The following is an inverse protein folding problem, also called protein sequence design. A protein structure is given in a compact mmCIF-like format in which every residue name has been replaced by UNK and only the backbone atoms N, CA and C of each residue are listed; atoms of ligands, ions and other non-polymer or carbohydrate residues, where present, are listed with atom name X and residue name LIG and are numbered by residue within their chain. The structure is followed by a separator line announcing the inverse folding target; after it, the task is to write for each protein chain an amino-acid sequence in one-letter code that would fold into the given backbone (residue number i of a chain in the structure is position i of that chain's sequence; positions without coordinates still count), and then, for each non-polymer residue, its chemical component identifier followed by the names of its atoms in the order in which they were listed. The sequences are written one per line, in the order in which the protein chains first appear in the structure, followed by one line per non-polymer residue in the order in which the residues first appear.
data_IF_340014012403
#
_entry.id   IF_340014012403
#
_cell.length_a   1.000
_cell.length_b   1.000
_cell.length_c   1.000
_cell.angle_alpha   90.00
_cell.angle_beta   90.00
_cell.angle_gamma   90.00
#
_symmetry.space_group_name_H-M   'P 1'
#
loop_
_entity.id
_entity.type
_entity.pdbx_description
1 polymer ?
#
# COMPACT_ATOMS: atom_id res chain seq x y z
N UNK A 1 -23.42 -8.54 0.29
CA UNK A 1 -22.92 -7.73 0.27
C UNK A 1 -22.71 -6.54 -0.51
N UNK A 2 -22.79 -5.44 -0.92
CA UNK A 2 -23.26 -4.68 -1.86
C UNK A 2 -22.38 -3.53 -1.85
N UNK A 3 -21.50 -3.38 -2.20
CA UNK A 3 -20.20 -2.13 -2.28
C UNK A 3 -21.55 -0.78 -3.10
N UNK A 4 -21.24 0.35 -2.45
CA UNK A 4 -22.32 0.93 -2.83
C UNK A 4 -22.22 1.56 -4.01
N UNK A 5 -20.94 1.33 -4.46
CA UNK A 5 -19.55 1.77 -5.85
C UNK A 5 -20.43 1.15 -6.81
N UNK A 6 -21.27 -0.45 -6.69
CA UNK A 6 -22.06 -1.44 -7.58
C UNK A 6 -23.33 -1.12 -7.82
N UNK A 7 -24.29 0.18 -7.32
CA UNK A 7 -25.52 -0.07 -7.52
C UNK A 7 -25.94 1.37 -6.95
N UNK A 8 -25.31 1.77 -6.08
CA UNK A 8 -26.12 3.10 -5.20
C UNK A 8 -25.60 4.21 -5.21
N UNK A 9 -24.14 4.48 -6.02
CA UNK A 9 -23.68 5.61 -6.31
C UNK A 9 -22.65 5.29 -7.36
N UNK A 10 -22.51 6.61 -8.26
CA UNK A 10 -21.19 6.20 -9.39
C UNK A 10 -19.66 7.33 -8.88
N UNK A 11 -18.98 6.04 -8.30
CA UNK A 11 -17.59 7.04 -8.03
C UNK A 11 -16.95 8.08 -8.97
N UNK A 12 -17.39 8.26 -10.48
CA UNK A 12 -16.82 8.60 -11.17
C UNK A 12 -17.49 10.24 -11.43
N UNK A 13 -18.71 10.46 -10.16
CA UNK A 13 -19.51 11.66 -10.10
C UNK A 13 -18.97 12.18 -8.93
N UNK A 14 -18.35 11.66 -8.11
CA UNK A 14 -17.96 11.96 -6.13
C UNK A 14 -16.48 13.01 -6.15
N UNK A 15 -16.85 14.19 -6.16
CA UNK A 15 -15.24 15.02 -5.59
C UNK A 15 -14.81 14.36 -4.91
N UNK A 16 -13.42 14.27 -5.24
CA UNK A 16 -12.38 13.35 -4.28
C UNK A 16 -12.15 11.76 -4.91
N UNK A 17 -12.85 11.41 -5.94
CA UNK A 17 -12.83 10.15 -6.82
C UNK A 17 -12.40 10.01 -8.42
N UNK A 18 -12.07 11.12 -8.16
CA UNK A 18 -11.65 11.75 -9.90
C UNK A 18 -11.24 10.64 -10.71
N UNK A 19 -9.63 9.90 -9.74
CA UNK A 19 -9.21 8.99 -10.32
C UNK A 19 -9.81 7.78 -10.76
N UNK A 20 -11.02 7.68 -10.45
CA UNK A 20 -11.89 6.07 -10.93
C UNK A 20 -12.61 6.19 -12.25
N UNK A 21 -12.94 7.39 -12.96
CA UNK A 21 -12.94 7.83 -14.53
C UNK A 21 -11.71 6.98 -15.10
N UNK A 22 -10.62 6.99 -14.72
CA UNK A 22 -9.78 6.49 -15.61
C UNK A 22 -9.38 4.52 -15.42
N UNK A 23 -9.34 4.74 -14.31
CA UNK A 23 -9.26 3.12 -13.92
C UNK A 23 -10.96 2.87 -14.60
N UNK A 24 -11.81 2.84 -14.53
CA UNK A 24 -12.73 2.79 -15.60
C UNK A 24 -12.47 2.08 -16.96
N UNK A 25 -11.84 4.07 -17.91
CA UNK A 25 -11.42 3.68 -19.42
C UNK A 25 -10.21 2.97 -19.42
N UNK A 26 -9.54 2.24 -18.42
CA UNK A 26 -8.36 1.23 -18.27
C UNK A 26 -8.69 -0.04 -18.53
N UNK A 27 -10.14 -0.29 -17.47
CA UNK A 27 -10.62 -1.46 -17.94
C UNK A 27 -11.38 -1.52 -18.93
N UNK A 28 -12.13 -0.68 -19.45
CA UNK A 28 -13.22 -0.94 -20.82
C UNK A 28 -12.38 -0.71 -21.73
N UNK A 29 -11.12 -0.53 -22.17
CA UNK A 29 -10.61 0.16 -22.62
C UNK A 29 -11.13 0.91 -23.66
N UNK A 30 -11.72 2.31 -23.24
CA UNK A 30 -11.77 3.34 -23.91
C UNK A 30 -10.39 4.23 -24.06
N UNK A 31 -10.83 5.36 -25.03
CA UNK A 31 -9.40 6.11 -25.47
C UNK A 31 -9.13 7.06 -23.56
N UNK A 32 -7.97 7.24 -23.76
CA UNK A 32 -7.45 7.88 -22.81
C UNK A 32 -6.51 9.22 -23.03
N UNK A 33 -6.22 9.80 -24.08
CA UNK A 33 -6.20 10.82 -25.02
C UNK A 33 -6.23 12.29 -24.14
N UNK A 34 -7.57 11.94 -23.32
CA UNK A 34 -8.14 13.23 -22.54
C UNK A 34 -7.66 13.62 -21.11
N UNK A 35 -7.02 12.25 -20.43
CA UNK A 35 -6.88 12.34 -19.19
C UNK A 35 -5.01 12.73 -18.48
N UNK A 36 -5.18 13.63 -17.39
CA UNK A 36 -3.84 14.18 -17.10
C UNK A 36 -3.02 12.64 -16.69
N UNK A 37 -1.69 12.91 -17.10
CA UNK A 37 -0.43 11.55 -17.86
C UNK A 37 -0.42 10.93 -16.43
N UNK A 38 -0.16 11.86 -15.24
CA UNK A 38 0.47 11.17 -13.69
C UNK A 38 -0.26 9.77 -13.55
N UNK A 39 -1.91 9.62 -13.75
CA UNK A 39 -2.52 8.49 -13.80
C UNK A 39 -3.10 7.40 -14.94
N UNK A 40 -2.28 7.22 -16.12
CA UNK A 40 -2.63 6.99 -17.14
C UNK A 40 -1.02 5.51 -16.98
N UNK A 41 -0.22 5.62 -15.86
CA UNK A 41 0.91 4.54 -15.86
C UNK A 41 0.35 3.37 -14.90
N UNK A 42 -1.06 3.72 -14.36
CA UNK A 42 -1.25 2.56 -13.63
C UNK A 42 -2.38 1.56 -13.54
N UNK A 43 -1.70 0.22 -14.48
CA UNK A 43 -1.59 -0.44 -15.19
C UNK A 43 -2.35 -1.76 -14.43
N UNK A 44 -1.54 -2.34 -13.64
CA UNK A 44 -1.74 -3.85 -13.27
C UNK A 44 -2.75 -3.87 -13.13
N UNK A 45 -3.70 -3.24 -11.69
CA UNK A 45 -4.91 -3.57 -11.16
C UNK A 45 -6.05 -3.23 -12.02
N UNK A 46 -6.36 -2.43 -12.88
CA UNK A 46 -7.40 -2.45 -14.13
C UNK A 46 -6.98 -3.76 -14.85
N UNK A 47 -5.82 -3.70 -15.51
CA UNK A 47 -5.66 -5.22 -16.48
C UNK A 47 -5.71 -6.07 -15.75
N UNK A 48 -5.91 -6.70 -14.27
CA UNK A 48 -6.66 -8.05 -13.80
C UNK A 48 -7.91 -7.41 -13.05
N UNK A 49 -8.48 -6.71 -13.61
CA UNK A 49 -9.56 -6.69 -13.16
C UNK A 49 -10.79 -6.65 -14.77
N UNK A 50 -9.87 -6.94 -15.59
CA UNK A 50 -10.35 -7.36 -17.16
C UNK A 50 -10.66 -8.47 -17.46
N UNK A 51 -10.86 -9.68 -17.15
CA UNK A 51 -11.83 -10.86 -17.39
C UNK A 51 -12.97 -10.75 -16.30
N UNK A 52 -12.88 -9.96 -14.83
CA UNK A 52 -14.07 -10.02 -13.91
C UNK A 52 -14.89 -9.18 -14.48
N UNK A 53 -14.25 -8.16 -15.69
CA UNK A 53 -15.12 -7.14 -16.07
C UNK A 53 -16.31 -7.71 -17.08
N UNK A 54 -15.27 -8.81 -17.90
CA UNK A 54 -16.33 -9.36 -19.36
C UNK A 54 -17.07 -10.55 -18.55
N UNK A 55 -16.66 -10.67 -17.90
CA UNK A 55 -17.27 -11.90 -16.81
C UNK A 55 -18.81 -11.44 -16.25
N UNK A 56 -18.84 -9.76 -15.52
CA UNK A 56 -19.41 -9.55 -15.48
C UNK A 56 -20.83 -8.59 -15.78
N UNK A 57 -19.96 -8.18 -17.25
CA UNK A 57 -21.07 -7.74 -18.68
C UNK A 57 -21.51 -8.76 -18.71
N UNK A 58 -21.22 -9.83 -18.83
CA UNK A 58 -22.24 -11.22 -19.55
C UNK A 58 -23.08 -11.71 -18.48
N UNK A 59 -22.74 -11.96 -17.52
CA UNK A 59 -24.01 -12.67 -16.50
C UNK A 59 -24.11 -11.20 -15.59
N UNK A 60 -24.26 -10.63 -15.04
CA UNK A 60 -24.56 -9.93 -13.96
C UNK A 60 -25.36 -8.54 -14.04
N UNK A 61 -25.91 -7.81 -15.15
CA UNK A 61 -26.20 -7.08 -16.10
C UNK A 61 -26.85 -5.70 -14.83
N UNK A 62 -27.21 -6.17 -13.60
CA UNK A 62 -27.67 -5.23 -13.01
C UNK A 62 -26.12 -4.80 -11.60
N UNK A 63 -25.21 -4.82 -11.94
CA UNK A 63 -24.26 -4.09 -11.18
C UNK A 63 -23.53 -3.40 -12.30
N UNK A 64 -22.80 -2.37 -11.22
CA UNK A 64 -21.22 -1.75 -12.67
C UNK A 64 -20.32 -2.88 -13.05
N UNK A 65 -20.55 -3.41 -14.10
CA UNK A 65 -19.41 -4.44 -14.77
C UNK A 65 -18.13 -4.04 -14.05
N UNK A 66 -17.39 -2.47 -14.09
CA UNK A 66 -16.15 -2.39 -14.42
C UNK A 66 -15.85 -2.32 -12.86
N UNK A 67 -16.85 -1.77 -12.14
CA UNK A 67 -16.44 -1.69 -10.54
C UNK A 67 -16.59 -3.07 -9.80
N UNK A 68 -17.45 -3.50 -10.65
CA UNK A 68 -17.08 -4.95 -10.33
C UNK A 68 -15.71 -5.83 -10.39
N UNK A 69 -15.64 -5.56 -11.04
CA UNK A 69 -13.72 -6.39 -11.59
C UNK A 69 -12.64 -5.55 -10.93
N UNK A 70 -13.25 -4.29 -10.83
CA UNK A 70 -12.00 -3.66 -9.58
C UNK A 70 -12.29 -4.15 -8.38
N UNK A 71 -13.47 -4.25 -8.06
CA UNK A 71 -13.81 -4.70 -6.42
C UNK A 71 -13.11 -6.41 -6.38
N UNK A 72 -13.16 -6.94 -7.15
CA UNK A 72 -13.16 -8.41 -6.98
C UNK A 72 -10.99 -8.04 -6.99
N UNK A 73 -10.68 -7.80 -8.23
CA UNK A 73 -9.25 -7.54 -8.11
C UNK A 73 -8.55 -6.93 -7.11
N UNK A 74 -9.29 -5.56 -6.32
CA UNK A 74 -8.74 -5.27 -4.81
C UNK A 74 -8.96 -6.22 -4.30
N UNK A 75 -9.95 -7.22 -4.18
CA UNK A 75 -9.85 -8.27 -3.00
C UNK A 75 -8.88 -9.21 -2.64
N UNK A 76 -8.64 -9.40 -4.16
CA UNK A 76 -7.83 -10.74 -4.43
C UNK A 76 -5.96 -9.76 -3.75
N UNK A 77 -6.03 -8.98 -4.20
CA UNK A 77 -4.70 -8.28 -3.38
C UNK A 77 -4.57 -8.05 -1.93
N UNK A 78 -5.86 -7.81 -1.56
CA UNK A 78 -6.35 -7.19 0.22
C UNK A 78 -5.68 -8.93 0.67
N UNK A 79 -6.67 -9.70 0.00
CA UNK A 79 -6.61 -11.09 1.08
C UNK A 79 -5.05 -11.31 0.89
N UNK A 80 -4.78 -11.31 -0.68
CA UNK A 80 -2.97 -11.89 -0.48
C UNK A 80 -1.97 -10.89 0.68
N UNK A 81 -2.45 -9.50 0.80
CA UNK A 81 -1.48 -8.87 2.16
C UNK A 81 -2.19 -9.58 2.96
N UNK A 82 -3.40 -9.54 3.45
CA UNK A 82 -3.56 -10.07 4.75
C UNK A 82 -3.37 -12.00 5.15
N UNK A 83 -2.80 -12.97 3.53
CA UNK A 83 -1.80 -13.81 4.07
C UNK A 83 -0.74 -13.43 4.24
N UNK A 84 -0.34 -12.68 3.72
CA UNK A 84 1.13 -11.94 3.89
C UNK A 84 1.62 -11.66 5.31
N UNK A 85 0.18 -10.81 5.78
CA UNK A 85 0.48 -10.74 7.27
C UNK A 85 0.49 -11.65 8.14
N UNK A 86 -0.53 -12.67 8.12
CA UNK A 86 -0.48 -13.72 8.64
C UNK A 86 1.40 -14.16 8.95
N UNK A 87 1.83 -14.91 7.81
CA UNK A 87 2.96 -15.53 7.55
C UNK A 87 3.65 -14.53 8.36
N UNK A 88 3.81 -13.22 8.00
CA UNK A 88 4.63 -12.32 8.75
C UNK A 88 4.94 -12.38 10.46
N UNK A 89 3.29 -12.62 10.95
CA UNK A 89 3.19 -12.97 12.55
C UNK A 89 3.91 -14.00 12.79
N UNK A 90 3.68 -15.33 11.93
CA UNK A 90 4.46 -16.48 12.39
C UNK A 90 6.23 -16.14 12.35
N UNK A 91 6.33 -15.46 11.27
CA UNK A 91 7.84 -15.53 11.01
C UNK A 91 8.19 -14.65 12.60
N UNK A 92 7.67 -13.62 12.68
CA UNK A 92 8.46 -12.64 13.83
C UNK A 92 8.23 -13.32 15.28
N UNK A 93 6.62 -14.33 15.62
CA UNK A 93 6.44 -14.49 17.01
C UNK A 93 6.41 -15.97 16.97
N UNK A 94 6.65 -16.65 16.28
CA UNK A 94 6.23 -17.80 15.91
C UNK A 94 5.02 -18.79 16.71
N UNK A 95 3.97 -17.49 16.20
CA UNK A 95 2.48 -18.14 16.75
C UNK A 95 1.68 -17.27 15.68
N UNK A 96 1.04 -18.02 14.79
CA UNK A 96 -0.30 -18.03 13.61
C UNK A 96 -1.35 -17.64 14.10
N UNK A 97 -2.09 -17.82 15.62
CA UNK A 97 -2.49 -16.62 15.72
C UNK A 97 -2.71 -15.22 16.07
N UNK A 98 -1.39 -14.94 16.48
CA UNK A 98 -0.95 -13.72 16.58
C UNK A 98 -1.20 -13.08 14.58
N UNK A 99 -0.62 -13.44 14.02
CA UNK A 99 -0.76 -13.09 12.38
C UNK A 99 -2.27 -13.02 12.34
N UNK A 100 -3.03 -13.81 12.73
CA UNK A 100 -4.30 -13.86 11.87
C UNK A 100 -5.20 -12.34 12.78
N UNK A 101 -4.74 -12.39 14.18
CA UNK A 101 -5.24 -11.21 14.60
C UNK A 101 -4.94 -9.91 14.42
N UNK A 102 -4.04 -9.86 13.49
CA UNK A 102 -2.81 -8.61 12.97
C UNK A 102 -3.86 -8.35 11.95
N UNK A 103 -3.74 -10.05 11.02
CA UNK A 103 -4.76 -9.60 9.69
C UNK A 103 -6.13 -9.49 9.36
N UNK A 104 -6.94 -9.36 10.52
CA UNK A 104 -7.85 -9.26 11.03
C UNK A 104 -7.69 -7.69 11.40
N UNK A 105 -7.36 -7.26 12.29
CA UNK A 105 -7.26 -5.70 12.67
C UNK A 105 -6.89 -5.16 11.26
N UNK A 106 -5.75 -5.53 10.50
CA UNK A 106 -5.65 -4.60 9.10
C UNK A 106 -6.96 -4.32 8.50
N UNK A 107 -7.74 -5.65 8.22
CA UNK A 107 -8.71 -5.90 7.03
C UNK A 107 -9.92 -4.93 8.00
N UNK A 108 -10.17 -4.75 9.19
CA UNK A 108 -10.99 -3.96 9.78
C UNK A 108 -10.64 -2.41 10.01
N UNK A 109 -9.64 -2.39 9.28
CA UNK A 109 -9.03 -0.42 9.23
C UNK A 109 -9.98 -0.25 8.49
N UNK A 110 -10.21 1.04 8.96
CA UNK A 110 -11.28 2.22 7.65
C UNK A 110 -10.46 2.14 5.97
N UNK A 111 -8.92 2.18 6.24
CA UNK A 111 -8.39 2.05 4.74
C UNK A 111 -8.58 1.21 4.08
N UNK A 112 -8.68 -0.03 4.36
CA UNK A 112 -9.08 -1.09 3.29
C UNK A 112 -10.41 -1.15 2.94
N UNK A 113 -11.31 -0.84 3.78
CA UNK A 113 -12.86 -0.87 3.21
C UNK A 113 -12.86 -0.02 2.71
N UNK A 114 -12.72 1.26 2.85
CA UNK A 114 -13.25 2.61 2.22
C UNK A 114 -12.18 3.21 1.03
N UNK A 115 -10.85 2.70 0.91
CA UNK A 115 -9.67 3.12 -0.28
C UNK A 115 -9.28 2.15 -0.92
N UNK A 116 -8.55 0.77 -0.02
CA UNK A 116 -8.67 -0.89 -1.04
C UNK A 116 -9.13 -1.22 -1.68
N UNK A 117 -10.52 -1.46 -0.69
CA UNK A 117 -11.63 -1.92 -1.86
C UNK A 117 -13.00 -1.48 -2.27
N UNK A 118 -12.76 0.09 -1.99
CA UNK A 118 -13.82 0.99 -3.36
C UNK A 118 -13.11 1.21 -4.50
N UNK A 119 -12.81 0.32 -5.36
CA UNK A 119 -12.03 0.31 -6.49
C UNK A 119 -10.71 0.93 -6.94
N UNK A 120 -10.15 1.24 -5.63
CA UNK A 120 -8.80 2.31 -5.86
C UNK A 120 -7.41 1.32 -6.30
N UNK A 121 -6.93 1.35 -6.79
CA UNK A 121 -5.43 0.73 -7.17
C UNK A 121 -4.64 0.66 -6.08
N UNK A 122 -4.61 1.23 -5.12
CA UNK A 122 -3.85 1.32 -3.67
C UNK A 122 -3.88 -0.03 -2.99
N UNK A 123 -4.58 -1.41 -3.53
CA UNK A 123 -4.52 -2.44 -3.09
C UNK A 123 -3.38 -3.20 -3.05
N UNK A 124 -2.85 -2.54 -5.12
CA UNK A 124 -2.02 -3.55 -5.50
C UNK A 124 -0.49 -3.19 -4.39
N UNK A 125 -0.25 -1.60 -4.24
CA UNK A 125 0.99 -1.13 -3.33
C UNK A 125 1.15 -1.55 -2.37
N UNK A 126 -0.19 -1.69 -1.40
CA UNK A 126 0.00 -1.92 -0.25
C UNK A 126 0.25 -4.23 -0.55
N UNK A 127 -0.14 -4.56 -1.30
CA UNK A 127 0.13 -6.10 -1.41
C UNK A 127 1.61 -6.01 -1.86
N UNK A 128 2.61 -5.00 -3.07
CA UNK A 128 4.07 -5.14 -3.00
C UNK A 128 4.50 -5.16 -2.14
N UNK A 129 4.19 -4.35 -1.49
CA UNK A 129 5.03 -3.25 0.12
C UNK A 129 4.90 -4.35 1.05
N UNK A 130 3.97 -5.57 1.41
CA UNK A 130 3.52 -6.51 2.24
C UNK A 130 4.72 -7.53 1.83
N UNK A 131 4.49 -7.82 0.52
CA UNK A 131 5.45 -8.59 0.13
C UNK A 131 7.15 -8.53 0.05
N UNK A 132 7.25 -7.37 -0.33
CA UNK A 132 8.38 -6.58 -0.26
C UNK A 132 8.72 -6.55 1.08
N UNK A 133 8.04 -6.89 2.72
CA UNK A 133 8.73 -6.57 3.57
C UNK A 133 9.24 -8.37 3.94
N UNK A 134 7.76 -9.37 3.19
CA UNK A 134 7.87 -10.56 3.88
C UNK A 134 9.34 -11.25 3.24
N UNK A 135 9.65 -10.53 1.90
CA UNK A 135 10.91 -11.36 1.57
C UNK A 135 12.07 -10.42 2.17
N UNK A 136 12.22 -9.28 2.72
CA UNK A 136 13.24 -9.22 3.58
C UNK A 136 12.91 -10.10 4.93
N UNK A 137 12.11 -9.80 5.38
CA UNK A 137 12.05 -10.57 6.68
C UNK A 137 12.41 -12.45 6.45
N UNK A 138 12.15 -13.04 5.45
CA UNK A 138 12.62 -14.27 5.10
C UNK A 138 14.09 -14.21 4.52
N UNK A 139 14.82 -13.36 3.90
CA UNK A 139 15.94 -12.97 3.65
C UNK A 139 16.20 -13.46 2.48
N UNK A 140 14.97 -13.27 1.62
CA UNK A 140 14.98 -13.86 0.06
C UNK A 140 14.96 -12.54 -0.47
N UNK A 141 16.38 -12.16 -0.46
CA UNK A 141 16.70 -10.68 -1.19
C UNK A 141 16.52 -10.90 -3.20
N UNK A 142 16.89 -11.99 -3.73
CA UNK A 142 16.65 -12.59 -5.21
C UNK A 142 15.02 -12.07 -5.75
N UNK A 143 14.02 -11.75 -5.01
CA UNK A 143 12.78 -11.66 -5.14
C UNK A 143 12.30 -10.26 -5.29
N UNK A 144 13.40 -9.41 -4.66
CA UNK A 144 12.91 -7.73 -4.52
C UNK A 144 12.85 -7.11 -6.25
N UNK A 145 13.18 -7.57 -7.09
CA UNK A 145 13.43 -7.03 -8.68
C UNK A 145 12.18 -7.38 -9.07
N UNK A 146 11.58 -8.79 -8.54
CA UNK A 146 10.20 -9.00 -9.72
C UNK A 146 8.61 -8.22 -8.80
N UNK A 147 9.09 -7.84 -7.35
CA UNK A 147 8.62 -6.47 -6.28
C UNK A 147 8.45 -5.34 -7.46
N UNK A 148 9.45 -5.36 -7.53
CA UNK A 148 9.85 -3.92 -8.48
C UNK A 148 9.26 -3.90 -9.55
N UNK A 149 9.19 -4.85 -10.59
CA UNK A 149 8.24 -5.16 -11.88
C UNK A 149 6.84 -4.52 -11.27
N UNK A 150 6.35 -5.74 -10.33
CA UNK A 150 4.54 -5.45 -9.96
C UNK A 150 4.38 -4.59 -9.44
N UNK A 151 5.20 -4.31 -8.32
CA UNK A 151 4.53 -2.97 -7.40
C UNK A 151 4.99 -1.07 -8.17
N UNK A 152 5.92 -1.03 -9.72
CA UNK A 152 5.88 -0.22 -10.14
C UNK A 152 5.22 -0.18 -11.41
N UNK A 153 4.52 -0.82 -11.85
CA UNK A 153 3.14 -1.09 -12.71
C UNK A 153 1.81 -1.58 -11.43
N UNK A 154 1.51 -1.16 -10.67
CA UNK A 154 1.04 -1.21 -10.03
C UNK A 154 0.46 0.47 -9.39
N UNK A 155 1.49 0.48 -9.01
CA UNK A 155 1.56 2.22 -8.77
C UNK A 155 2.59 2.73 -8.94
N UNK A 156 3.53 4.16 -9.89
CA UNK A 156 4.26 5.02 -9.95
C UNK A 156 5.21 5.18 -8.03
N UNK A 157 3.94 5.41 -7.07
CA UNK A 157 4.89 5.70 -5.84
C UNK A 157 5.66 4.47 -4.95
N UNK A 158 5.19 3.60 -5.94
CA UNK A 158 5.63 2.11 -5.08
C UNK A 158 7.22 2.13 -5.30
N UNK A 159 8.05 3.03 -6.45
CA UNK A 159 9.48 2.88 -6.67
C UNK A 159 9.88 3.84 -5.99
N UNK A 160 9.88 4.91 -5.14
CA UNK A 160 10.65 5.47 -4.24
C UNK A 160 10.33 4.62 -2.68
N UNK A 161 9.05 4.54 -2.60
CA UNK A 161 8.77 3.77 -1.69
C UNK A 161 9.83 2.65 -1.07
N UNK A 162 9.65 1.44 -2.13
CA UNK A 162 10.28 0.61 -1.86
C UNK A 162 11.78 0.26 -1.88
N UNK A 163 12.24 1.50 -2.70
CA UNK A 163 13.58 1.71 -2.86
C UNK A 163 14.01 2.50 -1.08
N UNK A 164 13.50 3.08 -1.10
CA UNK A 164 13.96 3.78 0.36
C UNK A 164 14.03 2.79 1.13
N UNK A 165 12.69 1.72 1.53
CA UNK A 165 12.38 0.46 2.35
C UNK A 165 13.68 -0.02 2.77
N UNK A 166 13.66 -0.79 1.34
CA UNK A 166 14.93 -2.11 1.21
C UNK A 166 16.37 -1.02 1.61
N UNK A 167 16.68 0.12 0.99
CA UNK A 167 18.16 1.06 1.29
C UNK A 167 18.03 0.65 2.95
N UNK A 168 16.95 1.15 3.66
CA UNK A 168 17.16 1.25 4.83
C UNK A 168 17.16 0.29 5.59
N UNK A 169 16.21 -0.82 5.17
CA UNK A 169 16.46 -2.17 5.56
C UNK A 169 18.22 -2.68 5.76
N UNK A 170 18.45 -2.60 4.34
CA UNK A 170 19.81 -3.23 4.23
C UNK A 170 20.96 -2.48 5.05
N UNK A 171 20.63 -0.93 4.85
CA UNK A 171 21.85 -0.34 6.27
C UNK A 171 21.57 -0.70 7.12
N UNK A 172 20.26 -0.59 7.92
CA UNK A 172 20.09 -0.83 8.94
C UNK A 172 21.13 -2.65 9.36
N UNK A 173 20.77 -3.71 8.67
CA UNK A 173 21.51 -5.09 8.71
C UNK A 173 23.03 -5.00 8.51
N UNK A 174 23.41 -4.22 7.89
CA UNK A 174 25.15 -4.09 7.07
C UNK A 174 25.34 -3.63 8.42
N UNK A 175 25.19 -2.36 9.20
CA UNK A 175 25.70 -1.96 10.28
C UNK A 175 25.37 -2.94 11.48
N UNK A 176 24.72 -4.06 11.87
CA UNK A 176 24.77 -5.12 12.14
C UNK A 176 25.71 -6.17 12.38
N UNK A 177 26.37 -5.91 11.64
CA UNK A 177 27.07 -7.01 10.50
C UNK A 177 25.90 -8.81 10.29
N UNK A 178 24.97 -8.19 9.92
CA UNK A 178 24.11 -9.12 9.34
C UNK A 178 23.68 -9.74 7.83
N UNK A 179 23.84 -8.14 7.11
CA UNK A 179 23.79 -8.48 6.13
C UNK A 179 25.28 -8.15 5.20
N UNK A 180 25.12 -9.14 3.95
CA UNK A 180 26.51 -8.88 2.97
C UNK A 180 26.30 -7.87 1.88
N UNK A 181 27.29 -7.49 1.28
CA UNK A 181 27.50 -5.91 0.65
C UNK A 181 26.96 -6.98 -0.79
N UNK A 182 26.76 -8.33 -0.74
CA UNK A 182 26.35 -8.71 -2.13
C UNK A 182 24.73 -8.38 -2.40
N UNK A 183 24.10 -8.28 -1.35
CA UNK A 183 22.72 -7.99 -1.21
C UNK A 183 22.22 -7.04 -1.61
N UNK A 184 23.34 -6.21 -1.66
CA UNK A 184 23.02 -4.78 -2.01
C UNK A 184 22.47 -4.13 -3.25
N UNK A 185 23.06 -5.32 -4.29
CA UNK A 185 22.81 -5.84 -6.07
C UNK A 185 21.51 -5.71 -5.97
N UNK A 186 20.72 -6.80 -5.08
CA UNK A 186 19.13 -6.66 -5.18
C UNK A 186 18.49 -5.51 -4.86
N UNK A 187 19.01 -4.99 -4.06
CA UNK A 187 18.08 -3.57 -3.68
C UNK A 187 18.44 -2.46 -5.23
N UNK A 188 19.84 -1.94 -5.64
CA UNK A 188 19.56 -1.80 -6.71
C UNK A 188 19.37 -2.16 -7.59
N UNK A 189 19.30 -3.65 -7.98
CA UNK A 189 17.82 -3.97 -9.16
C UNK A 189 16.55 -3.87 -9.48
N UNK A 190 16.08 -3.59 -7.52
CA UNK A 190 15.26 -3.61 -7.59
C UNK A 190 14.63 -2.03 -8.20
N UNK A 191 15.61 -1.27 -7.78
CA UNK A 191 15.19 -0.16 -8.20
C UNK A 191 15.72 0.96 -9.49
N UNK A 192 16.25 -0.03 -10.49
CA UNK A 192 16.52 -0.19 -11.97
C UNK A 192 15.64 -0.82 -12.31
N UNK A 193 14.73 -1.84 -11.55
CA UNK A 193 13.64 -2.50 -12.65
C UNK A 193 12.50 -1.63 -12.54
N UNK A 194 12.12 -1.21 -11.27
CA UNK A 194 11.13 -0.73 -11.02
C UNK A 194 11.06 0.98 -12.11
N UNK A 195 12.22 1.52 -12.08
CA UNK A 195 12.27 2.96 -12.93
C UNK A 195 12.52 2.34 -14.31
N UNK A 196 12.77 1.64 -14.81
CA UNK A 196 12.32 0.98 -16.45
C UNK A 196 11.20 0.68 -16.55
N UNK A 197 10.45 0.22 -15.42
CA UNK A 197 8.57 0.19 -15.51
C UNK A 197 7.68 1.12 -15.84
N UNK A 198 8.43 1.98 -14.67
CA UNK A 198 7.60 3.66 -14.61
C UNK A 198 7.98 4.21 -15.71
N UNK A 199 9.12 4.61 -16.42
CA UNK A 199 9.82 5.12 -17.71
C UNK A 199 9.18 4.51 -19.07
N UNK A 200 9.34 2.87 -18.81
CA UNK A 200 8.55 2.19 -19.97
C UNK A 200 6.84 2.58 -20.46
N UNK A 201 5.86 2.19 -19.13
CA UNK A 201 4.96 2.40 -19.18
C UNK A 201 5.08 4.17 -19.42
N UNK A 202 5.06 4.97 -18.64
CA UNK A 202 5.01 6.28 -19.11
C UNK A 202 5.05 6.56 -20.71
N UNK A 203 6.33 6.10 -21.43
CA UNK A 203 6.84 6.40 -22.38
C UNK A 203 5.91 5.58 -23.32
N UNK A 204 4.91 4.86 -23.12
CA UNK A 204 4.22 4.29 -23.75
C UNK A 204 2.86 5.26 -24.24
N UNK A 205 2.43 5.76 -22.80
CA UNK A 205 1.36 6.13 -22.84
C UNK A 205 1.22 7.56 -23.14
N UNK A 206 2.43 8.28 -22.89
CA UNK A 206 2.38 9.59 -23.20
C UNK A 206 2.96 9.85 -24.82
N UNK A 207 3.57 8.47 -25.15
CA UNK A 207 4.54 8.80 -26.67
C UNK A 207 5.83 9.48 -26.97
N UNK A 208 6.32 9.90 -25.19
CA UNK A 208 7.56 10.43 -25.49
C UNK A 208 8.44 9.70 -24.28
N UNK A 209 9.40 9.71 -23.79
CA UNK A 209 10.21 9.56 -23.03
C UNK A 209 10.42 10.51 -21.97
N UNK A 210 9.77 10.43 -20.52
CA UNK A 210 9.89 11.04 -19.65
C UNK A 210 10.55 11.26 -18.32
N UNK A 211 11.79 11.74 -18.11
CA UNK A 211 12.25 11.59 -16.94
C UNK A 211 11.54 11.53 -15.45
N UNK A 212 11.65 10.83 -14.65
CA UNK A 212 11.52 11.26 -12.96
C UNK A 212 11.23 12.60 -12.61
N UNK A 213 12.63 12.89 -12.56
CA UNK A 213 12.15 14.78 -12.35
C UNK A 213 11.29 15.53 -12.93
N UNK A 214 10.72 15.10 -14.15
CA UNK A 214 10.01 15.78 -14.85
C UNK A 214 8.26 15.41 -14.33
N UNK A 215 8.25 14.25 -14.49
CA UNK A 215 7.08 13.68 -13.59
C UNK A 215 7.11 14.88 -11.89
N UNK A 216 7.89 14.91 -11.44
CA UNK A 216 7.93 15.25 -10.18
C UNK A 216 7.79 16.66 -10.05
N UNK A 217 8.41 17.26 -11.34
CA UNK A 217 7.74 18.92 -11.71
C UNK A 217 6.17 19.64 -11.93
N UNK A 218 5.84 18.49 -12.20
CA UNK A 218 4.26 18.31 -12.42
C UNK A 218 3.33 18.24 -11.48
N UNK A 219 3.82 17.34 -10.67
CA UNK A 219 3.21 17.20 -9.12
C UNK A 219 3.31 18.18 -8.23
N UNK A 220 5.02 19.24 -8.10
CA UNK A 220 4.58 20.14 -7.32
C UNK A 220 3.30 21.25 -7.31
N UNK A 221 2.46 21.48 -6.12
CA UNK A 221 1.38 22.08 -6.10
C UNK A 221 1.65 23.81 -5.83
N UNK A 222 3.14 23.84 -5.40
CA UNK A 222 3.32 25.55 -5.53
C UNK A 222 3.00 25.78 -4.25
N UNK A 223 2.83 25.07 -3.14
CA UNK A 223 2.01 25.49 -2.28
C UNK A 223 2.50 25.52 -0.67
N UNK A 224 2.72 26.33 0.26
CA UNK A 224 3.14 26.48 1.32
C UNK A 224 3.56 25.17 2.21
N UNK A 225 4.92 24.56 2.28
CA UNK A 225 4.50 23.36 2.87
C UNK A 225 3.86 22.92 4.28
N UNK A 226 4.40 24.09 5.11
CA UNK A 226 4.05 24.35 6.27
C UNK A 226 2.27 23.92 6.17
N UNK A 227 1.54 24.71 5.55
CA UNK A 227 -0.16 24.98 5.39
C UNK A 227 -0.15 23.67 4.74
N UNK A 228 0.47 22.68 4.07
CA UNK A 228 0.07 21.38 3.20
C UNK A 228 0.21 20.47 4.57
N UNK A 229 1.26 20.62 5.39
CA UNK A 229 1.47 19.62 6.45
C UNK A 229 0.46 19.32 7.50
N UNK A 230 0.07 20.72 7.65
CA UNK A 230 -0.92 20.91 8.35
C UNK A 230 -2.20 20.30 7.83
N UNK A 231 -2.83 20.98 6.59
CA UNK A 231 -3.72 19.59 6.11
C UNK A 231 -3.99 18.68 6.16
N UNK A 232 -2.62 18.11 5.91
CA UNK A 232 -2.60 16.47 5.98
C UNK A 232 -2.73 16.25 7.12
N UNK A 233 -2.46 16.53 8.85
CA UNK A 233 -2.68 16.10 9.89
C UNK A 233 -3.71 16.58 10.21
N UNK A 234 -4.53 17.66 9.70
CA UNK A 234 -6.08 18.10 10.33
C UNK A 234 -7.43 17.39 8.80
N UNK A 235 -6.75 16.44 8.48
CA UNK A 235 -7.45 15.94 7.49
C UNK A 235 -8.75 14.45 8.77
N UNK A 236 -9.75 14.46 8.18
CA UNK A 236 -10.20 13.11 9.05
C UNK A 236 -9.99 11.37 8.51
N UNK A 237 -9.78 11.60 7.51
CA UNK A 237 -9.60 10.80 6.64
C UNK A 237 -7.94 10.10 7.57
N UNK A 238 -7.35 11.08 7.93
CA UNK A 238 -6.01 10.57 8.31
C UNK A 238 -6.12 10.06 9.63
N UNK A 239 -6.79 10.55 10.19
CA UNK A 239 -7.40 10.13 11.59
C UNK A 239 -8.55 9.22 11.58
N UNK A 240 -9.21 8.79 10.49
CA UNK A 240 -9.77 7.05 10.62
C UNK A 240 -8.96 6.35 10.65
N UNK A 241 -8.01 6.33 9.57
CA UNK A 241 -7.21 5.28 9.34
C UNK A 241 -6.05 5.24 11.25
N UNK A 242 -5.75 6.06 11.68
CA UNK A 242 -4.83 5.88 12.60
C UNK A 242 -5.06 6.13 14.16
N UNK A 243 -6.32 6.64 14.18
CA UNK A 243 -6.64 6.99 15.27
C UNK A 243 -6.77 6.03 16.78
N UNK A 244 -6.77 4.92 15.96
CA UNK A 244 -6.90 3.88 17.37
C UNK A 244 -5.99 2.82 16.77
N UNK A 245 -5.43 2.65 15.71
CA UNK A 245 -4.10 2.04 15.41
C UNK A 245 -2.42 2.39 15.52
N UNK A 246 -2.55 3.72 15.69
CA UNK A 246 -1.39 4.14 16.26
C UNK A 246 -1.19 4.06 17.64
N UNK A 247 -2.19 4.32 19.27
CA UNK A 247 -1.57 4.09 19.96
C UNK A 247 -2.06 2.42 20.34
N UNK A 248 -2.24 1.80 19.85
CA UNK A 248 -2.32 -0.04 20.23
C UNK A 248 -1.08 -0.33 19.37
N UNK A 249 -0.53 0.45 18.22
CA UNK A 249 0.39 -0.35 17.93
C UNK A 249 2.04 0.39 18.16
N UNK A 250 1.86 1.38 18.63
CA UNK A 250 3.45 1.97 18.95
C UNK A 250 3.53 0.96 20.19
N UNK A 251 2.52 0.73 21.36
CA UNK A 251 3.49 0.22 21.99
C UNK A 251 4.67 -0.94 22.14
N UNK A 252 4.19 -1.84 21.21
CA UNK A 252 5.04 -3.32 21.12
C UNK A 252 6.03 -2.97 19.50
N UNK A 253 5.81 -1.61 19.47
CA UNK A 253 7.16 -1.43 18.15
C UNK A 253 8.58 -2.35 18.64
N UNK A 254 8.74 -2.43 19.77
CA UNK A 254 10.16 -2.84 20.07
C UNK A 254 10.56 -4.32 19.73
N UNK A 255 9.52 -5.22 19.82
CA UNK A 255 9.09 -6.59 20.09
C UNK A 255 9.12 -6.78 18.14
N UNK A 256 9.42 -6.18 17.27
CA UNK A 256 10.02 -5.85 16.19
C UNK A 256 11.54 -6.10 15.43
N UNK A 257 11.54 -6.90 14.44
CA UNK A 257 13.10 -6.39 13.63
C UNK A 257 13.01 -4.63 13.13
N UNK A 258 14.09 -4.59 14.13
CA UNK A 258 14.58 -2.76 14.44
C UNK A 258 14.71 -2.66 12.49
N UNK A 259 15.25 -3.07 11.50
CA UNK A 259 15.17 -3.08 10.09
C UNK A 259 14.12 -2.38 9.86
N UNK A 260 12.99 -3.22 9.96
CA UNK A 260 11.63 -3.26 9.45
C UNK A 260 11.18 -1.94 10.49
N UNK A 261 11.58 -1.44 11.47
CA UNK A 261 10.85 -0.30 11.88
C UNK A 261 11.41 1.10 11.65
N UNK A 262 12.82 1.10 11.31
CA UNK A 262 13.65 1.97 10.30
C UNK A 262 13.06 2.09 8.72
N UNK A 263 12.84 1.03 8.46
CA UNK A 263 12.61 1.15 7.39
C UNK A 263 11.03 1.78 6.84
N UNK A 264 10.56 1.44 7.68
CA UNK A 264 8.86 1.74 7.90
C UNK A 264 8.71 3.28 8.08
N UNK A 265 9.22 3.71 8.96
CA UNK A 265 10.07 4.79 9.86
C UNK A 265 10.14 5.78 8.69
N UNK A 266 11.29 5.77 8.09
CA UNK A 266 11.87 6.53 7.02
C UNK A 266 10.93 6.69 6.03
N UNK A 267 10.46 5.25 5.01
CA UNK A 267 9.78 5.65 4.35
C UNK A 267 7.86 6.07 4.47
N UNK A 268 7.64 6.24 5.45
CA UNK A 268 6.90 7.24 5.94
C UNK A 268 7.06 8.68 6.13
N UNK A 269 8.21 8.86 6.33
CA UNK A 269 8.18 10.18 6.64
C UNK A 269 8.62 10.91 5.26
N UNK A 270 9.20 9.85 4.22
CA UNK A 270 9.42 10.42 2.59
C UNK A 270 7.71 10.26 2.23
N UNK A 271 6.95 9.40 2.30
CA UNK A 271 5.62 9.57 1.75
C UNK A 271 4.82 11.17 2.51
N UNK A 272 5.11 11.48 3.59
CA UNK A 272 4.44 12.71 4.11
C UNK A 272 5.40 13.37 3.17
N UNK A 273 6.53 13.42 2.82
CA UNK A 273 7.02 14.91 1.83
C UNK A 273 6.85 14.59 0.68
N UNK A 274 6.36 13.88 0.21
CA UNK A 274 5.76 13.95 -1.33
C UNK A 274 4.00 14.37 -0.95
N UNK A 275 3.71 14.12 -0.01
CA UNK A 275 2.13 14.67 0.33
C UNK A 275 2.29 16.13 0.59
N UNK A 276 3.67 16.47 1.14
CA UNK A 276 3.53 18.08 1.13
C UNK A 276 4.26 18.73 0.15
N UNK A 277 4.71 18.27 -0.83
CA UNK A 277 5.31 18.69 -1.89
C UNK A 277 4.00 18.62 -3.65
N UNK A 278 2.87 17.88 -3.13
CA UNK A 278 2.03 17.72 -4.17
C UNK A 278 0.58 17.85 -3.32
N UNK A 279 0.67 18.82 -2.20
CA UNK A 279 -0.80 19.18 -1.14
C UNK A 279 -1.87 18.19 -1.42
N UNK A 280 -1.34 16.68 -1.15
CA UNK A 280 -2.18 15.77 -1.45
C UNK A 280 -3.64 15.66 -0.36
N UNK A 281 -3.64 16.56 0.26
CA UNK A 281 -4.04 16.67 1.51
C UNK A 281 -4.41 14.91 2.78
N UNK A 282 -5.72 14.74 3.01
CA UNK A 282 -5.69 13.43 3.77
C UNK A 282 -5.22 12.12 3.03
N UNK A 283 -4.81 11.72 1.37
CA UNK A 283 -4.35 11.03 0.79
C UNK A 283 -3.14 10.39 0.95
N UNK A 284 -2.36 11.36 2.18
CA UNK A 284 -1.36 11.13 2.29
C UNK A 284 -1.54 9.80 3.29
N UNK A 285 -2.34 9.54 4.22
CA UNK A 285 -2.98 8.59 5.71
C UNK A 285 -3.11 7.10 4.33
N UNK A 286 -3.37 7.39 3.16
CA UNK A 286 -3.33 5.58 2.12
C UNK A 286 -2.18 4.99 2.42
N UNK A 287 -0.92 6.41 1.70
CA UNK A 287 -0.12 5.57 1.62
C UNK A 287 1.05 5.31 2.84
N UNK A 288 0.43 6.26 3.45
CA UNK A 288 1.09 5.73 5.09
C UNK A 288 1.19 4.22 5.82
N UNK A 289 -0.44 3.70 5.67
CA UNK A 289 -1.34 2.69 5.78
C UNK A 289 -0.51 2.03 5.08
N UNK A 290 -0.05 1.96 3.95
CA UNK A 290 0.45 0.78 2.50
C UNK A 290 2.01 0.51 3.47
N UNK A 291 2.59 1.25 3.72
CA UNK A 291 3.62 1.06 4.17
C UNK A 291 3.54 0.74 5.54
N UNK A 292 3.21 1.45 6.51
CA UNK A 292 3.16 0.72 8.27
C UNK A 292 2.11 0.24 8.57
N UNK A 293 0.82 0.08 8.18
CA UNK A 293 -0.44 -0.74 8.52
C UNK A 293 -0.11 -2.41 8.73
N UNK A 294 0.88 -3.01 7.89
CA UNK A 294 1.14 -4.45 8.17
C UNK A 294 1.83 -4.73 9.81
N UNK A 295 3.19 -3.65 10.08
CA UNK A 295 3.67 -3.42 10.86
C UNK A 295 2.49 -3.04 12.23
N UNK A 296 2.22 -2.44 12.35
CA UNK A 296 1.04 -1.30 13.07
C UNK A 296 0.09 -2.61 13.76
N UNK A 297 -0.54 -3.22 13.13
CA UNK A 297 -1.85 -3.87 12.77
C UNK A 297 -1.01 -5.15 13.81
N UNK A 298 0.02 -5.88 12.93
CA UNK A 298 0.75 -6.89 14.00
C UNK A 298 1.32 -6.42 15.40
N UNK A 299 1.68 -5.07 15.84
CA UNK A 299 2.06 -5.01 16.86
C UNK A 299 0.71 -4.86 17.49
N UNK A 300 -0.68 -4.22 17.19
CA UNK A 300 -1.75 -4.00 18.44
C UNK A 300 -2.01 -5.52 18.21
N UNK A 301 -2.14 -6.44 17.68
CA UNK A 301 -2.09 -7.81 17.99
C UNK A 301 -1.44 -8.39 19.07
N UNK A 302 -0.30 -8.26 18.85
CA UNK A 302 0.70 -8.30 20.27
C UNK A 302 0.24 -7.98 21.44
N UNK A 303 -0.20 -6.83 21.02
CA UNK A 303 -0.42 -5.71 22.57
C UNK A 303 -1.99 -6.65 22.84
N UNK A 304 -3.06 -6.81 22.03
CA UNK A 304 -4.42 -7.28 22.79
C UNK A 304 -3.78 -8.60 23.13
N UNK A 305 -3.13 -9.35 22.68
CA UNK A 305 -3.31 -10.79 23.15
C UNK A 305 -2.19 -10.80 24.64
N UNK A 306 -1.42 -9.90 24.57
CA UNK A 306 -0.68 -9.97 25.97
C UNK A 306 -1.50 -9.64 27.01
N UNK A 307 -2.41 -8.43 27.01
CA UNK A 307 -3.65 -7.93 27.71
C UNK A 307 -4.88 -9.06 27.87
N UNK A 308 -4.66 -9.88 27.06
CA UNK A 308 -6.13 -11.17 27.42
C UNK A 308 -5.36 -12.06 28.15
N UNK A 309 -3.58 -12.47 27.90
CA UNK A 309 -3.13 -13.34 28.98
C UNK A 309 -3.13 -12.73 30.36
N UNK A 310 -2.95 -11.23 30.92
CA UNK A 310 -2.64 -10.91 31.72
C UNK A 310 -3.85 -10.69 32.88
N UNK A 311 -4.92 -11.09 31.86
CA UNK A 311 -6.24 -10.91 32.78
C UNK A 311 -6.43 -12.41 33.16
N UNK A 312 -6.02 -13.53 32.48
CA UNK A 312 -6.34 -14.99 32.31
C UNK A 312 -5.31 -15.82 34.06
N UNK A 313 -4.28 -14.86 33.84
CA UNK A 313 -3.04 -15.19 35.06
C UNK A 313 -3.66 -14.57 36.28
N UNK A 314 -4.46 -13.33 36.16
CA UNK A 314 -4.79 -12.76 37.75
C UNK A 314 -6.14 -14.09 38.15
N UNK A 315 -6.63 -14.32 37.12
CA UNK A 315 -7.72 -14.87 37.26
C UNK A 315 -7.38 -15.90 38.16
N UNK A 316 -6.58 -17.02 37.40
CA UNK A 316 -5.91 -18.23 38.34
C UNK A 316 -5.81 -17.86 39.66
N UNK A 317 -4.81 -16.86 40.04
CA UNK A 317 -4.20 -16.59 41.41
C UNK A 317 -5.34 -15.76 42.28
N UNK A 318 -6.38 -15.28 41.60
CA UNK A 318 -7.61 -14.96 42.97
C UNK A 318 -8.78 -16.27 43.17
N UNK A 319 -8.76 -17.44 42.72
CA UNK A 319 -9.75 -18.34 42.96
C UNK A 319 -8.31 -19.45 43.75
#
# INVERSE_FOLDING_TARGET
MGYPSLRRFDPRSTPGLSDTIKYYALTTGADQTGYAERFRGRVLVPYVARPFYWFARAHIPTWDPVFFGLLVSASIFCATTACLIVSMGETVFGDPSLGLIGALLYLLNFAVSNLQLAGMIDAGEACFMAALVFSLLTGKWWLLPLWGLLGAAAKETFLPFSSLFALTWWFSEWRRSKAELITLKWVIALALVGLAVVMGIHSRVVGHLQWPWQMAQELNAGTNPLVSLWKILSDQNFWYVFAWLLPLGVWRLKDFPKPWILASAATALLAIGFGVFNDSLGNVGRALFDIAGPLLSLSAAAFIARLVNLRENQKQLGS
#
